data_IF_989052673699
#
_entry.id   IF_989052673699
#
_cell.length_a   1.000
_cell.length_b   1.000
_cell.length_c   1.000
_cell.angle_alpha   90.00
_cell.angle_beta   90.00
_cell.angle_gamma   90.00
#
_symmetry.space_group_name_H-M   'P 1'
#
loop_
_entity.id
_entity.type
_entity.pdbx_description
1 polymer ?
#
# COMPACT_ATOMS: atom_id res chain seq x y z
N UNK A 1 -4.91 -17.85 -4.06
CA UNK A 1 -5.82 -17.23 -3.95
C UNK A 1 -6.77 -17.69 -4.20
N UNK A 2 -7.32 -19.16 -5.25
CA UNK A 2 -8.44 -19.54 -5.28
C UNK A 2 -9.00 -19.82 -3.97
N UNK A 3 -8.28 -20.60 -3.38
CA UNK A 3 -9.03 -21.08 -1.80
C UNK A 3 -9.77 -19.70 -0.78
N UNK A 4 -8.86 -18.46 -1.05
CA UNK A 4 -10.03 -17.66 0.04
C UNK A 4 -10.66 -17.04 -0.77
N UNK A 5 -11.55 -17.39 -2.03
CA UNK A 5 -12.41 -16.59 -2.51
C UNK A 5 -13.52 -17.75 -2.85
N UNK A 6 -13.22 -18.82 -2.50
CA UNK A 6 -13.81 -20.12 -2.32
C UNK A 6 -14.36 -19.92 -0.69
N UNK A 7 -13.73 -19.32 -0.16
CA UNK A 7 -14.21 -19.34 1.12
C UNK A 7 -15.23 -18.19 1.51
N UNK A 8 -15.32 -17.59 0.91
CA UNK A 8 -16.39 -16.45 0.88
C UNK A 8 -17.44 -16.55 0.76
N UNK A 9 -18.50 -16.05 1.62
CA UNK A 9 -20.11 -16.13 1.43
C UNK A 9 -20.38 -15.57 0.18
N UNK A 10 -21.69 -15.92 -0.15
CA UNK A 10 -22.16 -15.72 -1.16
C UNK A 10 -22.82 -14.59 -0.83
N UNK A 11 -24.04 -14.68 0.29
CA UNK A 11 -25.03 -13.28 0.64
C UNK A 11 -24.60 -12.84 1.66
N UNK A 12 -24.90 -12.04 2.62
CA UNK A 12 -25.10 -11.52 3.53
C UNK A 12 -26.74 -10.87 4.36
N UNK A 13 -27.13 -11.31 5.17
CA UNK A 13 -28.30 -10.29 5.41
C UNK A 13 -28.16 -9.25 5.67
N UNK A 14 -27.42 -8.73 6.21
CA UNK A 14 -26.94 -7.01 6.72
C UNK A 14 -25.52 -7.00 6.11
N UNK A 15 -25.57 -5.54 5.63
CA UNK A 15 -23.64 -4.97 5.85
C UNK A 15 -23.07 -5.23 6.90
N UNK A 16 -23.45 -5.28 8.67
CA UNK A 16 -22.84 -5.80 9.38
C UNK A 16 -22.47 -7.45 9.81
N UNK A 17 -22.91 -7.94 8.89
CA UNK A 17 -22.57 -9.31 9.11
C UNK A 17 -21.59 -9.57 8.36
N UNK A 18 -21.23 -8.53 6.96
CA UNK A 18 -20.48 -8.56 5.96
C UNK A 18 -18.89 -8.05 7.08
N UNK A 19 -18.85 -7.47 7.62
CA UNK A 19 -18.41 -6.15 8.47
C UNK A 19 -17.84 -7.34 9.14
N UNK A 20 -18.74 -7.99 10.14
CA UNK A 20 -18.01 -8.95 10.89
C UNK A 20 -17.24 -10.43 10.60
N UNK A 21 -17.66 -10.58 9.27
CA UNK A 21 -17.04 -11.57 8.58
C UNK A 21 -15.45 -11.35 8.31
N UNK A 22 -15.30 -9.80 7.28
CA UNK A 22 -14.17 -9.52 7.16
C UNK A 22 -12.95 -9.07 8.70
N UNK A 23 -13.57 -9.02 9.55
CA UNK A 23 -12.67 -9.18 10.80
C UNK A 23 -12.30 -10.42 11.57
N UNK A 24 -13.01 -11.15 10.89
CA UNK A 24 -12.73 -12.89 11.47
C UNK A 24 -12.14 -13.63 10.34
N UNK A 25 -12.40 -13.76 9.29
CA UNK A 25 -11.52 -14.31 8.37
C UNK A 25 -11.06 -13.54 7.09
N UNK A 26 -11.78 -12.06 6.95
CA UNK A 26 -11.35 -11.19 5.45
C UNK A 26 -10.08 -10.65 5.47
N UNK A 27 -9.37 -10.85 7.00
CA UNK A 27 -7.72 -9.71 6.82
C UNK A 27 -7.74 -8.82 7.57
N UNK A 28 -8.77 -8.02 8.13
CA UNK A 28 -8.78 -7.11 8.75
C UNK A 28 -9.29 -6.70 9.73
N UNK A 29 -8.13 -5.66 10.46
CA UNK A 29 -8.23 -6.05 11.87
C UNK A 29 -8.67 -5.09 12.85
N UNK A 30 -9.45 -3.63 12.09
CA UNK A 30 -9.93 -3.03 12.55
C UNK A 30 -11.59 -2.40 12.15
N UNK A 31 -12.25 -2.17 13.51
CA UNK A 31 -14.07 -2.29 13.31
C UNK A 31 -14.55 -0.77 12.53
N UNK A 32 -13.52 -0.04 12.70
CA UNK A 32 -13.75 1.35 12.05
C UNK A 32 -13.36 1.39 10.34
N UNK A 33 -12.60 0.65 10.41
CA UNK A 33 -11.85 0.36 9.24
C UNK A 33 -13.13 -0.57 8.20
N UNK A 34 -13.76 -1.43 9.02
CA UNK A 34 -14.60 -2.80 8.21
C UNK A 34 -15.94 -1.79 7.75
N UNK A 35 -16.20 -0.91 9.00
CA UNK A 35 -17.46 0.01 8.97
C UNK A 35 -17.45 0.95 7.56
N UNK A 36 -16.12 1.27 7.13
CA UNK A 36 -15.86 1.89 6.22
C UNK A 36 -15.75 1.61 4.72
N UNK A 37 -14.94 0.42 4.73
CA UNK A 37 -14.28 0.00 3.24
C UNK A 37 -15.06 -1.10 3.02
N UNK A 38 -16.07 -2.31 4.12
CA UNK A 38 -16.86 -2.83 3.58
C UNK A 38 -18.16 -2.66 3.40
N UNK A 39 -19.00 -1.56 3.37
CA UNK A 39 -20.23 -1.82 2.59
C UNK A 39 -20.42 -1.18 1.13
N UNK A 40 -19.29 -0.40 0.42
CA UNK A 40 -18.83 0.05 -0.56
C UNK A 40 -18.48 -1.57 -1.55
N UNK A 41 -18.23 -2.37 -1.33
CA UNK A 41 -18.30 -4.00 -1.78
C UNK A 41 -19.42 -4.48 -2.17
N UNK A 42 -20.33 -4.10 -1.35
CA UNK A 42 -21.34 -4.95 -1.56
C UNK A 42 -22.51 -4.21 -2.50
N UNK A 43 -23.62 -4.89 -2.84
CA UNK A 43 -24.93 -4.42 -3.20
C UNK A 43 -26.13 -4.78 -2.67
N UNK A 44 -27.60 -4.43 -2.36
CA UNK A 44 -28.37 -4.72 -2.09
C UNK A 44 -28.98 -5.64 -3.47
N UNK A 45 -29.39 -7.17 -3.63
CA UNK A 45 -30.12 -7.50 -4.39
C UNK A 45 -31.36 -7.45 -4.59
N UNK A 46 -32.20 -6.52 -4.98
CA UNK A 46 -33.44 -6.06 -4.96
C UNK A 46 -34.46 -7.87 -5.22
N UNK A 47 -34.08 -8.65 -5.78
CA UNK A 47 -34.63 -10.23 -6.02
C UNK A 47 -34.99 -10.78 -4.25
N UNK A 48 -33.96 -10.78 -3.87
CA UNK A 48 -33.61 -11.84 -2.18
C UNK A 48 -33.76 -10.50 -1.35
N UNK A 49 -33.20 -9.06 -1.27
CA UNK A 49 -33.28 -8.14 -0.44
C UNK A 49 -31.80 -8.00 0.36
N UNK A 50 -31.30 -9.46 0.12
CA UNK A 50 -30.00 -9.86 0.63
C UNK A 50 -28.72 -9.33 -0.01
N UNK A 51 -27.73 -8.57 0.59
CA UNK A 51 -26.28 -8.42 0.27
C UNK A 51 -25.57 -9.35 -0.16
N UNK A 52 -25.11 -9.06 -1.55
CA UNK A 52 -24.02 -9.76 -2.26
C UNK A 52 -22.74 -8.88 -2.85
N UNK A 53 -22.00 -9.12 -3.15
CA UNK A 53 -20.49 -8.80 -3.70
C UNK A 53 -21.29 -8.28 -4.59
N UNK A 54 -20.28 -6.72 -4.67
CA UNK A 54 -20.48 -6.15 -5.85
C UNK A 54 -20.01 -6.14 -7.11
N UNK A 55 -18.45 -6.84 -7.16
CA UNK A 55 -18.16 -7.91 -8.05
C UNK A 55 -17.19 -9.30 -7.90
N UNK A 56 -17.33 -9.42 -9.21
CA UNK A 56 -17.25 -10.74 -9.17
C UNK A 56 -15.56 -11.60 -9.24
N UNK A 57 -14.90 -11.26 -8.11
CA UNK A 57 -13.21 -11.49 -8.44
C UNK A 57 -12.71 -12.74 -9.31
N UNK A 58 -13.76 -13.45 -9.23
CA UNK A 58 -13.06 -14.88 -9.42
C UNK A 58 -13.16 -15.28 -11.34
N UNK A 59 -14.42 -13.90 -11.81
CA UNK A 59 -14.03 -14.12 -13.32
C UNK A 59 -12.89 -12.96 -13.78
N UNK A 60 -12.44 -12.51 -12.72
CA UNK A 60 -11.06 -11.72 -13.41
C UNK A 60 -9.77 -12.50 -13.45
N UNK A 61 -10.00 -13.67 -12.45
CA UNK A 61 -8.99 -14.93 -12.26
C UNK A 61 -7.80 -15.33 -13.72
N UNK A 62 -8.57 -15.03 -15.02
CA UNK A 62 -7.52 -15.09 -16.36
C UNK A 62 -6.67 -14.08 -16.46
N UNK A 63 -6.76 -12.83 -15.79
CA UNK A 63 -6.12 -12.11 -16.07
C UNK A 63 -4.95 -11.71 -15.18
N UNK A 64 -5.00 -12.17 -13.70
CA UNK A 64 -4.05 -12.01 -12.23
C UNK A 64 -2.73 -12.12 -12.70
N UNK A 65 -2.43 -13.10 -13.38
CA UNK A 65 -0.86 -13.58 -13.63
C UNK A 65 -0.36 -12.20 -14.65
N UNK A 66 -1.07 -11.54 -15.35
CA UNK A 66 -0.99 -10.15 -16.14
C UNK A 66 -0.75 -9.18 -15.03
N UNK A 67 -0.95 -8.82 -13.90
CA UNK A 67 -0.83 -8.04 -12.86
C UNK A 67 -0.08 -8.66 -12.44
N UNK A 68 1.03 -9.40 -12.02
CA UNK A 68 1.86 -9.68 -11.28
C UNK A 68 2.94 -10.08 -11.82
N UNK A 69 3.14 -10.89 -13.18
CA UNK A 69 3.88 -10.99 -13.75
C UNK A 69 4.66 -9.72 -14.11
N UNK A 70 6.19 -9.75 -13.58
CA UNK A 70 7.54 -8.98 -13.71
C UNK A 70 6.91 -7.54 -12.43
N UNK A 71 6.20 -7.63 -11.81
CA UNK A 71 5.83 -6.54 -10.87
C UNK A 71 6.54 -5.88 -10.31
N UNK A 72 7.73 -6.94 -9.40
CA UNK A 72 9.00 -6.54 -8.71
C UNK A 72 9.95 -5.72 -9.75
N UNK A 73 9.91 -6.35 -10.84
CA UNK A 73 10.63 -5.89 -11.78
C UNK A 73 10.58 -4.28 -12.31
N UNK A 74 9.31 -4.04 -12.50
CA UNK A 74 8.75 -2.60 -12.93
C UNK A 74 9.14 -2.14 -11.63
N UNK A 75 8.22 -2.09 -10.58
CA UNK A 75 8.73 -1.54 -9.18
C UNK A 75 10.30 -1.18 -9.28
N UNK A 76 11.22 -1.73 -9.10
CA UNK A 76 12.27 -1.68 -9.02
C UNK A 76 13.10 -0.39 -9.89
N UNK A 77 12.62 -0.97 -11.15
CA UNK A 77 13.15 0.09 -12.50
C UNK A 77 12.60 1.19 -12.56
N UNK A 78 11.73 1.64 -11.57
CA UNK A 78 11.55 3.62 -11.90
C UNK A 78 12.41 4.01 -10.83
N UNK A 79 12.49 5.21 -11.32
CA UNK A 79 13.92 6.06 -10.74
C UNK A 79 13.02 6.80 -9.75
N UNK A 80 12.25 6.88 -9.78
CA UNK A 80 11.71 7.72 -8.57
C UNK A 80 11.79 7.32 -7.18
N UNK A 81 11.60 8.11 -5.95
CA UNK A 81 11.59 7.58 -4.65
C UNK A 81 10.06 6.78 -4.29
N UNK A 82 10.56 5.57 -3.96
CA UNK A 82 9.48 4.28 -3.53
C UNK A 82 10.02 3.85 -2.43
N UNK A 83 8.34 3.40 -1.83
CA UNK A 83 7.66 3.00 -0.39
C UNK A 83 7.04 1.63 -0.50
N UNK A 84 7.85 0.52 0.02
CA UNK A 84 6.92 -0.44 0.04
C UNK A 84 6.42 -0.91 1.23
N UNK A 85 5.22 -1.00 1.71
CA UNK A 85 4.13 -1.41 2.88
C UNK A 85 4.16 -2.64 3.21
N UNK A 86 4.54 -3.51 3.87
CA UNK A 86 4.08 -4.84 4.52
C UNK A 86 3.92 -4.90 5.61
N UNK A 87 2.16 -5.50 5.62
CA UNK A 87 1.71 -5.90 7.05
C UNK A 87 2.52 -6.96 7.80
N UNK A 88 2.90 -7.85 7.85
CA UNK A 88 3.77 -8.94 7.97
C UNK A 88 5.14 -8.83 7.65
N UNK A 89 5.86 -9.40 8.37
CA UNK A 89 6.91 -9.81 7.97
C UNK A 89 7.19 -10.95 6.89
N UNK A 90 6.54 -10.87 6.07
CA UNK A 90 6.65 -12.30 4.98
C UNK A 90 7.56 -12.06 4.26
N UNK A 91 7.87 -13.22 3.68
CA UNK A 91 9.36 -13.25 2.60
C UNK A 91 8.95 -12.43 1.48
N UNK A 92 9.74 -11.46 1.60
CA UNK A 92 9.85 -10.41 0.47
C UNK A 92 10.65 -11.63 -0.39
N UNK A 93 10.20 -11.56 -2.10
CA UNK A 93 10.93 -12.30 -3.17
C UNK A 93 12.43 -12.26 -3.17
N UNK A 94 13.30 -12.52 -3.90
CA UNK A 94 14.76 -12.70 -3.94
C UNK A 94 14.55 -11.38 -5.14
N UNK A 95 14.38 -11.27 -5.30
CA UNK A 95 14.29 -9.93 -6.32
C UNK A 95 14.21 -8.39 -5.53
N UNK A 96 13.14 -8.56 -4.82
CA UNK A 96 12.98 -6.95 -3.95
C UNK A 96 13.71 -7.33 -2.85
N UNK A 97 14.43 -8.83 -2.72
CA UNK A 97 15.56 -8.49 -1.05
C UNK A 97 16.60 -7.60 -1.95
N UNK A 98 16.91 -8.25 -2.79
CA UNK A 98 18.32 -7.96 -3.11
C UNK A 98 18.15 -6.32 -3.56
N UNK A 99 16.91 -5.76 -4.22
CA UNK A 99 16.64 -4.33 -4.41
C UNK A 99 16.63 -3.75 -2.98
N UNK A 100 16.07 -4.17 -2.18
CA UNK A 100 16.26 -3.50 -0.81
C UNK A 100 17.67 -3.21 0.14
N UNK A 101 18.25 -4.29 -0.29
CA UNK A 101 19.85 -4.37 0.34
C UNK A 101 20.57 -3.72 -0.49
N UNK A 102 20.16 -3.17 -2.09
CA UNK A 102 20.71 -2.31 -2.88
C UNK A 102 20.19 -0.60 -2.35
N UNK A 103 19.50 -0.25 -1.61
CA UNK A 103 18.68 0.62 -1.00
C UNK A 103 18.12 1.21 -2.10
N UNK A 104 17.55 0.48 -2.92
CA UNK A 104 16.57 0.67 -4.10
C UNK A 104 15.30 1.66 -3.80
N UNK A 105 14.90 1.25 -2.56
CA UNK A 105 13.60 1.96 -1.91
C UNK A 105 13.49 1.77 -0.16
N UNK A 106 12.11 2.42 0.19
CA UNK A 106 12.31 2.45 1.51
C UNK A 106 11.55 1.15 2.09
N UNK A 107 11.39 0.38 2.64
CA UNK A 107 10.96 -0.73 3.54
C UNK A 107 10.42 -0.38 4.45
N UNK A 108 8.82 -0.34 4.68
CA UNK A 108 8.02 -0.21 6.10
C UNK A 108 7.08 -1.53 6.81
N UNK A 109 7.60 -2.16 7.62
CA UNK A 109 6.73 -3.11 8.41
C UNK A 109 6.13 -3.09 9.16
N UNK A 110 4.67 -3.26 9.18
CA UNK A 110 3.56 -2.44 10.18
C UNK A 110 3.57 -3.66 11.45
N UNK A 111 3.92 -4.69 11.38
CA UNK A 111 3.84 -6.21 11.82
C UNK A 111 2.51 -6.41 12.47
N UNK A 112 2.08 -7.26 13.85
CA UNK A 112 0.89 -8.05 13.01
C UNK A 112 -0.18 -6.70 13.99
N UNK A 113 -0.12 -5.76 14.11
CA UNK A 113 -1.03 -5.08 14.42
C UNK A 113 -2.07 -4.58 13.32
N UNK A 114 -1.74 -4.75 12.04
CA UNK A 114 -2.50 -4.65 10.81
C UNK A 114 -2.79 -6.09 9.87
N UNK A 115 -3.61 -6.51 9.44
CA UNK A 115 -3.95 -7.62 8.73
C UNK A 115 -3.45 -6.66 6.84
N UNK A 116 -4.34 -7.33 5.93
CA UNK A 116 -4.00 -7.23 4.56
C UNK A 116 -4.03 -5.65 4.34
N UNK A 117 -5.51 -5.48 5.00
CA UNK A 117 -5.49 -3.80 4.67
C UNK A 117 -4.71 -2.86 5.97
N UNK A 118 -3.87 -2.20 5.40
CA UNK A 118 -2.91 -1.51 6.03
C UNK A 118 -3.03 -0.03 6.05
N UNK A 119 -4.14 -0.30 4.83
CA UNK A 119 -4.90 1.46 4.98
C UNK A 119 -5.92 2.05 6.22
N UNK A 120 -6.76 0.60 6.35
CA UNK A 120 -7.62 0.83 6.95
C UNK A 120 -7.17 0.41 8.36
N UNK A 121 -6.17 -0.52 8.85
CA UNK A 121 -5.94 -0.91 9.90
C UNK A 121 -4.65 -0.30 10.75
N UNK A 122 -4.21 0.54 10.03
CA UNK A 122 -3.02 1.42 10.66
C UNK A 122 -2.76 2.58 9.99
N UNK A 123 -3.78 3.34 9.85
CA UNK A 123 -4.10 4.74 8.92
C UNK A 123 -3.00 5.68 9.59
N UNK A 124 -3.20 6.03 10.63
CA UNK A 124 -2.01 6.96 11.01
C UNK A 124 -0.89 6.83 11.17
N UNK A 125 -0.24 5.27 11.53
CA UNK A 125 1.09 5.17 11.08
C UNK A 125 1.59 5.28 9.67
N UNK A 126 0.88 4.71 9.05
CA UNK A 126 1.19 5.08 7.52
C UNK A 126 1.02 6.34 7.24
N UNK A 127 0.34 6.89 7.70
CA UNK A 127 0.43 8.60 7.28
C UNK A 127 1.78 9.62 8.05
N UNK A 128 2.26 8.65 9.14
CA UNK A 128 3.26 9.25 9.55
C UNK A 128 4.45 8.88 8.58
N UNK A 129 4.62 7.40 8.40
CA UNK A 129 5.66 6.94 7.51
C UNK A 129 5.78 7.67 6.14
N UNK A 130 4.41 7.76 5.49
CA UNK A 130 4.74 8.58 4.21
C UNK A 130 5.09 10.18 4.44
N UNK A 131 4.98 11.00 5.53
CA UNK A 131 5.14 12.12 6.15
C UNK A 131 6.41 12.22 6.15
N UNK A 132 7.15 11.70 7.11
CA UNK A 132 8.47 11.16 7.27
C UNK A 132 9.53 11.07 5.98
N UNK A 133 8.64 10.11 5.06
CA UNK A 133 9.36 9.98 3.10
C UNK A 133 9.62 11.82 2.87
N UNK A 134 8.35 11.89 2.87
CA UNK A 134 8.03 13.27 2.10
C UNK A 134 8.71 14.54 2.62
N UNK A 135 8.81 14.97 3.89
CA UNK A 135 9.82 15.53 4.64
C UNK A 135 11.46 15.12 4.56
N UNK A 136 11.71 13.97 4.51
CA UNK A 136 13.12 13.53 4.17
C UNK A 136 13.49 14.04 2.97
N UNK A 137 13.04 13.69 1.47
CA UNK A 137 12.80 14.03 0.58
C UNK A 137 13.20 15.46 -0.08
N UNK A 138 12.15 16.67 0.59
CA UNK A 138 12.25 17.82 0.12
C UNK A 138 13.33 18.41 1.08
N UNK A 139 13.95 18.06 2.20
CA UNK A 139 15.14 18.32 2.98
C UNK A 139 16.12 17.84 2.12
N UNK A 140 16.51 16.73 1.61
CA UNK A 140 17.55 16.71 0.24
C UNK A 140 17.74 16.82 -0.94
N UNK A 141 16.49 17.68 -1.35
CA UNK A 141 16.48 18.29 -2.37
C UNK A 141 16.79 19.62 -1.96
N UNK A 142 16.46 20.45 -0.93
CA UNK A 142 16.88 21.37 -1.17
C UNK A 142 18.46 21.62 -0.56
N UNK A 143 18.38 20.57 0.56
CA UNK A 143 20.19 20.61 0.79
C UNK A 143 20.90 19.93 -0.52
N UNK A 144 20.40 19.32 -2.07
CA UNK A 144 21.10 19.72 -3.08
C UNK A 144 21.39 21.26 -4.08
N UNK A 145 20.07 21.47 -3.89
CA UNK A 145 19.87 22.62 -4.58
C UNK A 145 20.99 23.79 -4.41
N UNK A 146 20.98 24.12 -2.65
CA UNK A 146 21.66 24.81 -2.11
C UNK A 146 23.82 24.20 -1.92
N UNK A 147 23.97 23.32 -2.52
CA UNK A 147 24.98 23.13 -2.56
C UNK A 147 25.59 23.26 -4.45
N UNK A 148 24.52 22.86 -5.01
CA UNK A 148 24.65 23.42 -6.64
C UNK A 148 24.67 24.88 -7.27
N UNK A 149 24.19 25.88 -6.24
CA UNK A 149 24.46 26.87 -6.29
C UNK A 149 26.08 27.87 -6.37
N UNK A 150 26.60 28.45 -7.52
CA UNK A 150 27.87 28.99 -7.59
C UNK A 150 28.09 29.83 -6.60
N UNK A 151 29.17 28.97 -5.39
CA UNK A 151 29.68 29.98 -4.29
C UNK A 151 30.19 31.43 -5.01
N UNK A 152 29.47 32.69 -4.82
CA UNK A 152 29.87 33.73 -6.08
C UNK A 152 31.23 34.42 -5.69
N UNK A 153 31.81 34.37 -7.11
CA UNK A 153 33.71 34.91 -6.57
C UNK A 153 33.26 35.98 -6.34
N UNK A 154 33.93 36.70 -5.38
CA UNK A 154 33.80 38.24 -4.64
C UNK A 154 34.97 38.64 -5.70
N UNK A 155 34.50 39.63 -6.09
CA UNK A 155 35.50 40.52 -6.90
C UNK A 155 36.73 40.81 -6.39
N UNK A 156 37.51 40.26 -7.08
CA UNK A 156 39.63 40.62 -6.55
C UNK A 156 39.28 42.21 -7.45
N UNK A 157 39.12 42.66 -6.13
CA UNK A 157 39.72 43.95 -5.76
C UNK A 157 41.21 44.22 -5.96
N UNK A 158 41.38 45.04 -7.56
CA UNK A 158 42.86 45.00 -7.97
C UNK A 158 43.15 46.38 -6.65
N UNK A 159 44.54 46.00 -6.13
CA UNK A 159 45.00 47.37 -5.07
C UNK A 159 45.88 47.92 -6.44
N UNK A 160 45.56 49.66 -5.77
CA UNK A 160 45.87 50.69 -6.23
C UNK A 160 47.22 50.50 -7.23
#
# INVERSE_FOLDING_TARGET
>A
MPDFLARRPTTFTTEKDAQTWFLQHGGMHTADGAALSVPPLLRKDPLTGLFVWRTNLLKMSKVWEGWFNDLDKAFVSLTMVKMLCLANTERLDKYLTVAHMQGKFQLEVFGNSCGHYIMDDAAVELGLKIKNLVNRITLLSEKLNSRVKPRMELPISSPP
#
